data_IF_314572871573
#
_entry.id   IF_314572871573
#
_cell.length_a   1.000
_cell.length_b   1.000
_cell.length_c   1.000
_cell.angle_alpha   90.00
_cell.angle_beta   90.00
_cell.angle_gamma   90.00
#
_symmetry.space_group_name_H-M   'P 1'
#
loop_
_entity.id
_entity.type
_entity.pdbx_description
1 polymer ?
#
# COMPACT_ATOMS: atom_id res chain seq x y z
N UNK A 1 -5.95 -7.71 -1.05
CA UNK A 1 -5.40 -6.95 -0.05
C UNK A 1 -5.47 -5.17 -0.06
N UNK A 2 -5.41 -4.33 0.60
CA UNK A 2 -5.68 -2.78 0.10
C UNK A 2 -4.20 -2.45 0.35
N UNK A 3 -3.44 -3.12 1.06
CA UNK A 3 -1.97 -2.79 1.23
C UNK A 3 -0.92 -3.92 1.44
N UNK A 4 -0.13 -3.66 1.23
CA UNK A 4 0.78 -5.05 0.77
C UNK A 4 1.12 -5.59 2.20
N UNK A 5 1.73 -6.94 2.50
CA UNK A 5 2.31 -7.94 3.46
C UNK A 5 3.58 -7.56 4.14
N UNK A 6 4.42 -7.00 3.63
CA UNK A 6 5.78 -6.77 3.89
C UNK A 6 6.34 -5.21 3.71
N UNK A 7 7.26 -4.99 4.94
CA UNK A 7 8.10 -3.81 4.82
C UNK A 7 8.28 -2.84 3.58
N UNK A 8 8.06 -1.41 3.59
CA UNK A 8 8.78 -0.78 2.23
C UNK A 8 10.28 -0.66 2.09
N UNK A 9 10.43 -1.32 0.60
CA UNK A 9 11.85 -1.80 0.21
C UNK A 9 12.05 -0.45 -0.72
N UNK A 10 13.56 0.28 -0.46
CA UNK A 10 13.82 0.79 -1.28
C UNK A 10 14.98 -0.12 -2.65
N UNK A 11 14.73 0.22 -3.64
CA UNK A 11 14.58 -0.89 -4.36
C UNK A 11 16.16 -0.85 -5.08
N UNK A 12 16.74 0.60 -4.41
CA UNK A 12 17.94 1.09 -4.84
C UNK A 12 19.06 0.28 -4.43
N UNK A 13 18.82 0.78 -3.25
CA UNK A 13 19.34 0.02 -2.08
C UNK A 13 19.91 -1.55 -2.79
N UNK A 14 18.74 -2.03 -2.54
CA UNK A 14 18.84 -3.53 -2.54
C UNK A 14 19.40 -4.17 -3.56
N UNK A 15 19.73 -3.12 -4.93
CA UNK A 15 19.85 -3.51 -6.14
C UNK A 15 21.76 -3.22 -6.10
N UNK A 16 21.88 -2.27 -5.43
CA UNK A 16 23.11 -1.47 -5.36
C UNK A 16 24.15 -2.47 -4.52
N UNK A 17 23.54 -3.03 -3.04
CA UNK A 17 24.03 -3.82 -2.78
C UNK A 17 24.44 -5.30 -3.21
N UNK A 18 23.40 -5.53 -4.22
CA UNK A 18 23.81 -6.98 -5.22
C UNK A 18 24.67 -6.72 -6.11
N UNK A 19 24.69 -5.83 -7.08
CA UNK A 19 25.32 -5.51 -8.15
C UNK A 19 26.61 -3.88 -7.75
N UNK A 20 26.34 -3.77 -7.01
CA UNK A 20 27.76 -2.79 -6.76
C UNK A 20 27.60 -1.61 -7.28
N UNK A 21 26.93 -0.81 -8.13
CA UNK A 21 26.86 -0.11 -9.46
C UNK A 21 25.24 -0.02 -10.21
N UNK A 22 25.19 1.18 -10.01
CA UNK A 22 23.48 1.14 -10.39
C UNK A 22 23.44 2.25 -11.96
N UNK A 23 22.71 2.09 -12.74
CA UNK A 23 22.67 2.38 -13.70
C UNK A 23 22.50 3.23 -14.43
N UNK A 24 22.50 4.54 -15.29
CA UNK A 24 22.18 5.36 -15.48
C UNK A 24 20.38 5.48 -15.76
N UNK A 25 20.23 4.30 -16.17
CA UNK A 25 18.80 4.08 -16.01
C UNK A 25 18.18 2.80 -15.89
N UNK A 26 17.27 2.98 -14.91
CA UNK A 26 17.01 1.39 -14.34
C UNK A 26 15.04 1.53 -14.48
N UNK A 27 14.85 0.40 -15.06
CA UNK A 27 13.45 -0.22 -15.45
C UNK A 27 13.59 -1.06 -14.17
N UNK A 28 11.75 -0.55 -13.63
CA UNK A 28 11.66 -1.57 -12.75
C UNK A 28 10.09 -2.28 -12.89
N UNK A 29 9.64 -3.50 -12.76
CA UNK A 29 8.43 -3.95 -12.78
C UNK A 29 7.89 -4.69 -11.30
N UNK A 30 6.92 -4.02 -11.20
CA UNK A 30 6.06 -4.19 -10.24
C UNK A 30 4.77 -5.13 -10.25
N UNK A 31 4.90 -6.58 -9.90
CA UNK A 31 3.58 -7.37 -10.18
C UNK A 31 2.62 -7.72 -9.20
N UNK A 32 1.72 -6.57 -8.62
CA UNK A 32 1.43 -6.63 -7.14
C UNK A 32 1.37 -6.24 -6.27
N UNK A 33 1.63 -5.09 -6.24
CA UNK A 33 2.76 -4.23 -5.26
C UNK A 33 1.74 -3.96 -4.12
N UNK A 34 0.22 -3.83 -4.81
CA UNK A 34 -0.66 -3.86 -4.14
C UNK A 34 -0.81 -1.83 -3.35
N UNK A 35 0.05 -1.64 -3.27
CA UNK A 35 0.05 -0.32 -3.06
C UNK A 35 1.52 0.33 -3.24
N UNK A 36 1.49 1.68 -2.74
CA UNK A 36 3.20 2.77 -3.64
C UNK A 36 3.96 2.61 -2.45
N UNK A 37 4.21 1.63 -1.59
CA UNK A 37 4.83 1.86 -0.65
C UNK A 37 6.06 2.03 -0.97
N UNK A 38 6.77 0.37 -1.86
CA UNK A 38 7.79 0.36 -3.09
C UNK A 38 8.45 1.90 -3.81
N UNK A 39 7.49 2.03 -4.53
CA UNK A 39 7.91 3.65 -5.17
C UNK A 39 7.68 4.64 -4.56
N UNK A 40 7.27 4.72 -3.51
CA UNK A 40 7.24 5.70 -2.20
C UNK A 40 8.55 6.14 -1.64
N UNK A 41 9.37 4.55 -1.40
CA UNK A 41 10.07 4.54 -0.26
C UNK A 41 11.49 5.33 -1.17
N UNK A 42 11.48 4.51 -2.31
CA UNK A 42 12.76 4.54 -3.11
C UNK A 42 12.75 5.64 -4.15
N UNK A 43 11.42 6.17 -4.27
CA UNK A 43 11.61 7.66 -4.99
C UNK A 43 12.08 8.73 -3.68
N UNK A 44 12.06 8.96 -2.52
CA UNK A 44 12.42 9.57 -1.57
C UNK A 44 13.57 9.18 -0.74
N UNK A 45 14.36 7.93 -0.76
CA UNK A 45 15.61 7.22 -0.57
C UNK A 45 16.72 7.93 -1.74
N UNK A 46 16.11 8.30 -3.13
CA UNK A 46 16.40 8.35 -4.45
C UNK A 46 17.64 9.27 -4.40
N UNK A 47 17.79 10.26 -4.00
CA UNK A 47 19.21 11.29 -3.90
C UNK A 47 20.27 11.17 -2.71
N UNK A 48 19.98 10.10 -2.53
CA UNK A 48 21.28 9.54 -1.24
C UNK A 48 21.76 8.60 -2.19
N UNK A 49 21.03 8.46 -3.40
CA UNK A 49 21.91 6.86 -5.08
C UNK A 49 22.76 8.08 -5.67
N UNK A 50 23.88 7.19 -6.86
CA UNK A 50 24.12 8.05 -8.28
C UNK A 50 22.95 8.57 -9.05
N UNK A 51 22.71 9.62 -9.11
CA UNK A 51 21.91 9.89 -10.25
C UNK A 51 21.95 9.12 -11.59
N UNK A 52 20.49 8.50 -10.75
CA UNK A 52 19.52 7.47 -12.01
C UNK A 52 18.40 8.15 -12.67
N UNK A 53 17.94 7.72 -13.42
CA UNK A 53 16.54 7.59 -14.01
C UNK A 53 15.89 6.21 -13.75
N UNK A 54 14.39 6.36 -13.00
CA UNK A 54 13.54 5.04 -12.74
C UNK A 54 12.32 4.90 -13.61
N UNK A 55 11.89 3.71 -14.12
CA UNK A 55 11.09 3.57 -15.18
C UNK A 55 9.96 2.54 -13.83
N UNK A 56 9.00 2.92 -13.29
CA UNK A 56 8.30 2.09 -12.85
C UNK A 56 7.12 1.74 -13.28
N UNK A 57 7.05 0.29 -13.79
CA UNK A 57 6.00 -0.45 -14.39
C UNK A 57 5.09 -1.30 -13.46
N UNK A 58 3.88 -0.47 -12.87
CA UNK A 58 3.31 -1.28 -11.60
C UNK A 58 1.82 -1.61 -12.37
N UNK A 59 1.72 -3.58 -11.98
CA UNK A 59 0.65 -4.36 -12.68
C UNK A 59 -0.13 -5.08 -11.42
N UNK A 60 -1.47 -3.98 -11.61
CA UNK A 60 -2.65 -5.01 -10.50
C UNK A 60 -4.02 -5.58 -11.44
N UNK A 61 -3.77 -6.58 -10.71
CA UNK A 61 -5.16 -7.59 -11.33
C UNK A 61 -6.66 -6.73 -11.01
N UNK A 62 -6.62 -6.10 -9.66
CA UNK A 62 -7.47 -5.17 -9.53
C UNK A 62 -7.73 -3.83 -9.66
N UNK A 63 -8.65 -3.74 -10.15
CA UNK A 63 -8.85 -1.90 -10.85
C UNK A 63 -9.30 -0.98 -9.49
N UNK A 64 -9.44 -1.44 -8.43
CA UNK A 64 -9.76 -0.62 -7.25
C UNK A 64 -8.08 -0.15 -6.56
N UNK A 65 -7.57 -1.09 -7.02
CA UNK A 65 -5.97 -0.87 -6.40
C UNK A 65 -5.23 -0.26 -7.20
N UNK A 66 -5.40 -0.16 -8.75
CA UNK A 66 -4.90 0.73 -9.08
C UNK A 66 -5.53 2.63 -9.01
N UNK A 67 -6.81 2.29 -8.63
CA UNK A 67 -7.39 3.72 -8.30
C UNK A 67 -7.11 4.28 -7.06
N UNK A 68 -6.89 3.48 -6.22
CA UNK A 68 -6.23 3.78 -4.50
C UNK A 68 -4.65 4.05 -4.73
N UNK A 69 -3.78 3.11 -5.52
CA UNK A 69 -2.72 3.99 -6.09
C UNK A 69 -2.16 5.37 -6.98
N UNK A 70 -3.14 5.49 -7.50
CA UNK A 70 -3.41 7.40 -8.19
C UNK A 70 -3.50 7.79 -6.81
N UNK A 71 -4.91 7.73 -5.81
CA UNK A 71 -5.14 8.15 -4.78
C UNK A 71 -4.06 8.62 -3.84
N UNK A 72 -3.25 7.34 -3.48
CA UNK A 72 -2.41 7.09 -2.66
C UNK A 72 -1.08 8.60 -3.40
N UNK A 73 -0.61 8.35 -4.07
CA UNK A 73 0.36 9.28 -5.21
C UNK A 73 0.36 10.77 -4.88
N UNK A 74 -1.58 11.16 -5.28
CA UNK A 74 -1.70 12.29 -5.31
C UNK A 74 -1.84 12.98 -4.04
N UNK A 75 -2.19 12.35 -2.22
CA UNK A 75 -1.65 12.70 -1.47
C UNK A 75 -0.63 12.76 -1.24
N UNK A 76 0.65 11.57 -1.11
CA UNK A 76 1.91 12.21 -0.91
C UNK A 76 2.89 13.00 -1.59
N UNK A 77 2.41 13.44 -2.89
CA UNK A 77 3.00 14.55 -3.64
C UNK A 77 2.06 15.97 -3.99
N UNK A 78 1.22 15.81 -2.58
CA UNK A 78 0.74 17.11 -2.45
C UNK A 78 1.78 17.88 -1.93
N UNK A 79 2.56 19.23 -2.86
CA UNK A 79 3.11 20.43 -2.03
C UNK A 79 2.70 20.27 -0.65
N UNK A 80 4.16 20.58 0.22
CA UNK A 80 3.87 21.03 1.80
C UNK A 80 3.29 22.91 1.80
N UNK A 81 3.02 23.47 1.18
CA UNK A 81 2.45 25.02 1.04
C UNK A 81 1.45 24.46 0.59
N UNK A 82 0.32 23.82 0.11
CA UNK A 82 -1.03 23.56 -0.13
C UNK A 82 -1.47 22.84 1.10
N UNK A 83 -0.73 21.19 2.02
CA UNK A 83 -1.05 20.65 3.16
C UNK A 83 0.26 20.58 3.31
N UNK A 84 -0.05 20.43 4.98
CA UNK A 84 1.00 20.38 5.57
C UNK A 84 1.70 19.00 6.10
N UNK A 85 2.91 19.15 6.26
CA UNK A 85 3.70 17.98 6.23
C UNK A 85 2.87 16.96 7.47
N UNK A 86 2.23 16.78 8.46
CA UNK A 86 1.79 16.46 9.35
C UNK A 86 0.63 16.26 9.33
N UNK A 87 -0.16 17.08 8.05
CA UNK A 87 -2.17 16.85 8.11
C UNK A 87 -1.72 15.80 6.63
N UNK A 88 -0.69 16.30 5.63
CA UNK A 88 -0.31 15.26 4.38
C UNK A 88 -0.32 13.25 5.24
N UNK A 89 0.60 13.78 6.15
CA UNK A 89 0.75 11.99 6.54
C UNK A 89 -0.48 12.11 7.20
N UNK A 90 -1.23 12.36 8.10
CA UNK A 90 -2.40 11.93 8.35
C UNK A 90 -3.85 11.44 7.63
N UNK A 91 -3.85 12.37 6.53
CA UNK A 91 -4.45 11.60 5.45
C UNK A 91 -4.23 10.84 4.92
N UNK A 92 -3.09 10.53 4.72
CA UNK A 92 -2.39 9.52 4.34
C UNK A 92 -2.87 7.95 4.80
N UNK A 93 -2.35 8.04 6.10
CA UNK A 93 -2.81 7.22 6.74
C UNK A 93 -4.28 6.53 7.03
N UNK A 94 -5.34 7.53 6.92
CA UNK A 94 -6.55 7.39 7.10
C UNK A 94 -7.18 6.62 5.61
N UNK A 95 -6.88 6.99 4.78
CA UNK A 95 -7.16 6.54 3.24
C UNK A 95 -6.46 5.56 2.97
N UNK A 96 -5.46 4.99 3.86
CA UNK A 96 -4.71 3.88 3.55
C UNK A 96 -5.21 2.60 3.98
N UNK A 97 -5.56 3.10 5.42
CA UNK A 97 -6.04 1.83 6.41
C UNK A 97 -6.85 1.72 7.62
N UNK A 98 -7.91 3.17 7.07
CA UNK A 98 -8.96 3.07 8.43
C UNK A 98 -10.43 2.87 7.27
N UNK A 99 -11.05 2.33 7.82
CA UNK A 99 -12.43 1.96 7.34
C UNK A 99 -13.62 3.64 7.62
N UNK A 100 -13.36 4.15 8.93
CA UNK A 100 -13.43 5.28 8.86
C UNK A 100 -12.50 6.40 8.98
N UNK A 101 -13.27 7.41 8.51
CA UNK A 101 -12.06 8.65 8.48
C UNK A 101 -12.89 10.09 8.61
N UNK A 102 -11.83 10.72 8.96
CA UNK A 102 -12.57 11.96 9.66
C UNK A 102 -13.34 12.74 8.16
N UNK A 103 -14.43 13.73 8.46
CA UNK A 103 -15.09 14.30 8.00
C UNK A 103 -14.57 15.05 7.27
N UNK A 104 -13.01 15.99 7.19
CA UNK A 104 -11.90 17.08 6.52
C UNK A 104 -11.38 15.93 5.19
N UNK A 105 -10.85 14.64 6.10
CA UNK A 105 -10.57 13.62 4.89
C UNK A 105 -11.50 12.97 3.91
N UNK A 106 -12.76 13.15 4.30
CA UNK A 106 -13.65 12.54 3.25
C UNK A 106 -14.12 13.34 2.50
N UNK A 107 -14.20 14.85 2.54
CA UNK A 107 -14.29 15.75 1.90
C UNK A 107 -13.41 15.82 0.38
N UNK A 108 -11.86 15.89 1.41
CA UNK A 108 -10.69 15.89 0.57
C UNK A 108 -11.01 14.27 -0.48
N UNK A 109 -11.07 13.46 -0.17
CA UNK A 109 -11.07 11.85 -0.79
C UNK A 109 -12.26 12.15 -1.94
N UNK A 110 -13.66 13.13 -1.69
CA UNK A 110 -14.58 13.28 -2.51
C UNK A 110 -13.77 14.23 -3.97
N UNK A 111 -12.84 15.32 -3.20
CA UNK A 111 -12.21 16.12 -4.11
C UNK A 111 -11.33 15.59 -5.24
N UNK A 112 -10.33 14.76 -5.00
CA UNK A 112 -9.47 14.29 -5.33
C UNK A 112 -9.94 13.04 -6.64
N UNK A 113 -11.09 12.58 -6.04
CA UNK A 113 -11.99 11.41 -6.65
C UNK A 113 -12.11 12.04 -8.01
N UNK A 114 -12.89 13.26 -7.77
CA UNK A 114 -13.13 14.08 -9.08
C UNK A 114 -12.22 14.34 -9.91
N UNK A 115 -11.27 14.99 -9.11
CA UNK A 115 -9.82 15.67 -10.25
C UNK A 115 -9.78 14.15 -11.06
N UNK A 116 -9.01 13.02 -10.24
CA UNK A 116 -8.86 11.73 -10.65
C UNK A 116 -10.04 11.15 -11.72
N UNK A 117 -10.76 11.27 -11.90
CA UNK A 117 -12.36 11.26 -12.99
C UNK A 117 -12.17 11.66 -14.06
N UNK A 118 -11.46 13.32 -13.77
CA UNK A 118 -11.31 14.08 -15.02
C UNK A 118 -9.91 13.40 -15.68
N UNK A 119 -8.95 12.89 -14.69
CA UNK A 119 -7.43 12.46 -15.15
C UNK A 119 -7.29 10.86 -16.01
N UNK A 120 -8.04 10.26 -15.92
CA UNK A 120 -8.60 9.51 -16.09
C UNK A 120 -9.43 9.35 -17.52
N UNK A 121 -10.27 10.29 -17.45
CA UNK A 121 -10.99 10.98 -18.88
C UNK A 121 -10.15 11.72 -19.58
N UNK A 122 -9.32 12.46 -19.44
CA UNK A 122 -8.70 13.25 -20.40
C UNK A 122 -7.28 13.08 -19.88
N UNK A 123 -6.50 12.03 -20.69
CA UNK A 123 -4.93 12.11 -20.59
C UNK A 123 -4.13 13.56 -20.49
N UNK A 124 -4.30 14.24 -21.53
CA UNK A 124 -3.71 15.43 -21.42
C UNK A 124 -3.88 16.11 -20.16
N UNK A 125 -5.22 16.16 -19.44
CA UNK A 125 -4.91 16.58 -18.34
C UNK A 125 -4.43 16.20 -17.03
N UNK A 126 -4.17 14.78 -17.43
CA UNK A 126 -3.37 13.98 -16.14
C UNK A 126 -2.17 14.06 -16.62
N UNK A 127 -1.39 14.45 -17.90
CA UNK A 127 -0.27 14.78 -18.19
C UNK A 127 0.16 16.15 -17.68
N UNK A 128 -0.46 16.95 -17.93
CA UNK A 128 -0.85 18.18 -17.33
C UNK A 128 -0.10 18.81 -15.52
N UNK A 129 -1.25 17.50 -14.97
CA UNK A 129 -0.77 17.63 -13.60
C UNK A 129 0.26 16.79 -12.76
N UNK A 130 0.34 15.86 -13.24
CA UNK A 130 1.72 14.82 -13.25
C UNK A 130 2.25 14.28 -14.08
N UNK A 131 2.38 14.62 -14.79
CA UNK A 131 3.76 14.56 -16.22
C UNK A 131 4.75 12.88 -15.85
N UNK A 132 4.69 12.95 -14.53
CA UNK A 132 5.12 11.35 -14.40
C UNK A 132 4.45 10.56 -14.10
N UNK A 133 2.93 10.44 -14.59
CA UNK A 133 1.85 9.11 -14.26
C UNK A 133 1.22 8.90 -15.26
N UNK A 134 1.52 7.70 -15.83
CA UNK A 134 0.48 7.23 -17.23
C UNK A 134 0.14 6.15 -17.03
N UNK A 135 -1.05 5.76 -17.09
CA UNK A 135 -2.08 4.85 -17.12
C UNK A 135 -2.47 3.86 -18.38
N UNK A 136 -1.93 2.76 -18.41
CA UNK A 136 -2.27 1.59 -19.40
C UNK A 136 -3.20 0.92 -19.04
N UNK A 137 -4.12 0.55 -19.61
CA UNK A 137 -5.39 -0.19 -19.23
C UNK A 137 -6.25 -0.12 -20.50
N UNK A 138 -7.42 -1.38 -20.37
CA UNK A 138 -8.01 -1.56 -21.68
C UNK A 138 -9.26 -0.37 -21.26
N UNK A 139 -10.00 -0.31 -22.53
CA UNK A 139 -11.08 0.99 -22.46
C UNK A 139 -12.47 -0.27 -21.52
N UNK A 140 -12.45 -1.45 -21.66
CA UNK A 140 -13.65 -1.86 -20.44
C UNK A 140 -13.18 -1.45 -18.81
N UNK A 141 -11.55 -1.49 -18.56
CA UNK A 141 -11.25 -1.13 -17.55
C UNK A 141 -10.79 0.39 -17.04
N UNK A 142 -11.09 1.16 -18.07
CA UNK A 142 -10.93 2.38 -18.05
C UNK A 142 -12.78 3.00 -17.60
N UNK A 143 -13.45 2.28 -18.39
CA UNK A 143 -15.09 2.75 -17.77
C UNK A 143 -15.55 1.78 -16.59
N UNK A 144 -14.98 1.21 -15.86
CA UNK A 144 -14.94 0.30 -14.72
C UNK A 144 -14.44 1.82 -13.51
N UNK A 145 -13.10 1.67 -13.83
CA UNK A 145 -12.29 2.65 -12.73
C UNK A 145 -13.08 3.80 -13.05
N UNK A 146 -13.88 4.48 -13.92
CA UNK A 146 -14.43 6.02 -13.90
C UNK A 146 -16.01 5.69 -13.23
N UNK A 147 -16.52 4.17 -13.33
CA UNK A 147 -18.07 4.10 -12.06
C UNK A 147 -17.19 4.23 -10.82
N UNK A 148 -16.15 3.23 -10.43
CA UNK A 148 -15.70 3.95 -9.23
C UNK A 148 -15.41 4.93 -8.71
N UNK A 149 -14.75 6.16 -9.58
CA UNK A 149 -14.32 7.36 -8.99
C UNK A 149 -15.66 8.20 -8.78
N UNK A 150 -17.11 7.36 -9.79
CA UNK A 150 -17.86 8.46 -9.23
C UNK A 150 -18.52 7.76 -8.36
N UNK A 151 -18.62 6.71 -7.76
CA UNK A 151 -18.80 6.01 -6.26
C UNK A 151 -18.05 6.71 -5.17
N UNK A 152 -17.08 7.53 -5.60
CA UNK A 152 -15.62 7.88 -4.86
C UNK A 152 -16.55 9.43 -4.30
N UNK A 153 -16.99 10.36 -5.30
CA UNK A 153 -17.70 11.31 -5.01
C UNK A 153 -18.69 11.35 -4.73
N UNK A 154 -19.18 10.32 -4.98
CA UNK A 154 -21.09 10.25 -4.71
C UNK A 154 -21.39 10.43 -3.11
N UNK A 155 -22.73 10.70 -2.85
CA UNK A 155 -23.36 11.48 -1.71
C UNK A 155 -23.87 9.99 -0.67
N UNK A 156 -24.22 8.60 -1.69
CA UNK A 156 -24.96 7.83 -1.25
C UNK A 156 -24.40 7.11 0.14
N UNK A 157 -24.84 6.79 1.04
CA UNK A 157 -25.37 6.41 1.64
C UNK A 157 -24.87 4.93 1.92
N UNK A 158 -23.47 5.15 3.12
CA UNK A 158 -22.92 3.92 2.88
C UNK A 158 -22.29 3.29 4.15
N UNK A 159 -22.68 2.48 5.18
CA UNK A 159 -22.34 1.67 6.02
C UNK A 159 -21.19 0.91 5.76
N UNK A 160 -20.08 1.32 5.80
CA UNK A 160 -18.74 0.61 6.04
C UNK A 160 -18.50 -0.48 7.05
N UNK A 161 -19.06 -0.61 8.60
CA UNK A 161 -18.84 -0.65 10.10
C UNK A 161 -19.73 -2.04 9.69
N UNK A 162 -21.02 -2.03 9.27
CA UNK A 162 -21.98 -3.18 8.61
C UNK A 162 -21.39 -3.65 7.82
N UNK A 163 -20.66 -3.62 6.62
CA UNK A 163 -19.76 -4.09 6.14
C UNK A 163 -18.89 -5.45 6.66
N UNK A 164 -17.96 -4.85 7.64
CA UNK A 164 -17.00 -4.84 8.49
C UNK A 164 -17.34 -5.91 8.97
N UNK A 165 -18.32 -6.04 9.60
CA UNK A 165 -19.00 -6.78 11.29
C UNK A 165 -19.32 -7.91 10.48
N UNK A 166 -20.81 -7.72 9.02
CA UNK A 166 -20.88 -9.21 8.53
C UNK A 166 -19.66 -9.92 8.25
N UNK A 167 -18.68 -9.56 7.54
CA UNK A 167 -17.58 -10.06 7.26
C UNK A 167 -16.88 -10.85 8.59
N UNK A 168 -16.55 -9.92 9.86
CA UNK A 168 -15.93 -10.96 10.82
C UNK A 168 -16.83 -11.91 11.40
N UNK A 169 -17.81 -11.62 11.30
CA UNK A 169 -18.92 -12.62 11.98
C UNK A 169 -18.80 -13.86 11.19
N UNK A 170 -18.36 -13.75 9.56
CA UNK A 170 -18.75 -15.20 8.59
C UNK A 170 -17.32 -15.62 8.75
N UNK A 171 -16.09 -14.99 9.39
CA UNK A 171 -14.64 -15.28 9.26
C UNK A 171 -14.70 -15.87 10.36
N UNK A 172 -15.34 -15.19 11.67
CA UNK A 172 -14.83 -16.29 12.65
C UNK A 172 -15.94 -16.65 13.65
N UNK A 173 -16.98 -17.21 13.26
CA UNK A 173 -18.30 -17.84 13.12
C UNK A 173 -18.39 -18.51 14.35
N UNK A 174 -18.04 -19.25 15.02
CA UNK A 174 -18.36 -19.60 16.63
C UNK A 174 -17.64 -18.82 17.19
N UNK A 175 -16.39 -18.64 17.37
CA UNK A 175 -15.58 -17.65 17.71
C UNK A 175 -16.00 -16.03 18.13
N UNK A 176 -17.02 -15.45 17.33
CA UNK A 176 -17.30 -14.14 16.97
C UNK A 176 -17.67 -13.83 18.64
N UNK A 177 -18.27 -14.50 19.32
CA UNK A 177 -18.89 -13.79 20.90
C UNK A 177 -17.50 -13.85 22.00
N UNK A 178 -16.48 -14.52 21.17
CA UNK A 178 -15.01 -14.98 21.80
C UNK A 178 -13.93 -13.98 21.33
N UNK A 179 -14.04 -13.09 20.12
CA UNK A 179 -13.37 -12.37 19.06
C UNK A 179 -12.30 -11.86 20.20
N UNK A 180 -12.65 -11.25 20.80
CA UNK A 180 -10.98 -10.65 21.72
C UNK A 180 -10.02 -11.25 21.97
N UNK A 181 -10.49 -12.63 22.31
CA UNK A 181 -9.56 -13.61 22.31
C UNK A 181 -8.82 -14.31 21.33
N UNK A 182 -9.29 -14.17 19.98
CA UNK A 182 -9.03 -14.41 18.56
C UNK A 182 -7.88 -13.62 18.30
N UNK A 183 -8.75 -12.12 18.62
CA UNK A 183 -7.20 -10.72 18.09
C UNK A 183 -6.14 -11.20 19.07
N UNK A 184 -6.57 -11.48 19.97
CA UNK A 184 -4.90 -11.26 21.10
C UNK A 184 -4.08 -12.45 20.32
N UNK A 185 -4.41 -13.80 20.43
CA UNK A 185 -3.92 -14.82 19.90
C UNK A 185 -3.19 -14.78 18.47
N UNK A 186 -4.28 -14.22 17.19
CA UNK A 186 -3.13 -14.04 16.11
C UNK A 186 -2.53 -12.57 16.24
N UNK A 187 -2.15 -12.04 17.13
CA UNK A 187 -1.45 -10.74 17.43
C UNK A 187 -0.06 -11.50 17.94
N UNK A 188 -0.51 -12.19 19.36
CA UNK A 188 0.84 -12.77 19.86
C UNK A 188 1.57 -14.03 19.17
N UNK A 189 1.01 -14.66 18.79
CA UNK A 189 1.22 -16.34 18.65
C UNK A 189 1.53 -16.55 16.99
N UNK A 190 0.91 -14.98 15.81
CA UNK A 190 1.66 -15.24 15.03
C UNK A 190 2.22 -13.59 14.56
N UNK A 191 1.94 -12.79 14.32
CA UNK A 191 2.79 -11.66 13.95
C UNK A 191 3.98 -11.49 14.94
N UNK A 192 3.47 -11.36 16.20
CA UNK A 192 5.04 -11.19 17.10
C UNK A 192 6.01 -12.53 17.06
N UNK A 193 5.94 -13.32 17.04
CA UNK A 193 6.19 -14.56 16.71
C UNK A 193 7.22 -14.61 15.21
N UNK A 194 6.83 -13.88 14.10
CA UNK A 194 7.55 -13.23 13.13
C UNK A 194 8.12 -12.13 13.15
N UNK A 195 8.25 -11.71 14.08
CA UNK A 195 9.20 -9.78 14.12
C UNK A 195 8.43 -8.83 14.65
N UNK A 196 7.18 -8.86 14.22
CA UNK A 196 6.23 -7.49 14.26
C UNK A 196 5.81 -7.02 15.48
N UNK A 197 6.64 -7.68 16.03
CA UNK A 197 6.10 -6.75 18.14
C UNK A 197 5.84 -5.29 17.90
N UNK A 198 6.62 -4.31 16.91
CA UNK A 198 5.90 -2.93 17.33
C UNK A 198 4.79 -2.63 17.00
N UNK A 199 3.67 -4.14 16.67
CA UNK A 199 2.18 -3.73 16.80
C UNK A 199 1.68 -3.77 18.50
N UNK A 200 1.15 -2.86 18.58
CA UNK A 200 0.83 -2.93 20.09
C UNK A 200 -0.89 -3.31 20.09
N UNK A 201 -1.30 -4.42 21.15
CA UNK A 201 -2.32 -5.27 21.54
C UNK A 201 -3.60 -4.34 20.91
N UNK A 202 -3.92 -2.46 21.53
CA UNK A 202 -4.62 -1.42 21.11
C UNK A 202 -5.05 -1.63 19.83
N UNK A 203 -4.23 -1.11 18.97
CA UNK A 203 -4.54 -0.61 17.58
C UNK A 203 -4.83 -1.98 17.28
N UNK A 204 -4.07 -3.47 17.46
CA UNK A 204 -4.58 -4.39 16.30
C UNK A 204 -6.14 -4.69 16.60
N UNK A 205 -6.60 -4.25 17.91
CA UNK A 205 -7.58 -5.03 18.92
C UNK A 205 -8.81 -4.21 18.16
N UNK A 206 -8.30 -2.63 18.16
CA UNK A 206 -9.58 -1.28 17.54
C UNK A 206 -9.49 -2.14 15.78
N UNK A 207 -8.51 -2.15 15.15
CA UNK A 207 -8.57 -2.47 13.74
C UNK A 207 -9.21 -3.55 13.33
N UNK A 208 -9.09 -5.06 14.29
CA UNK A 208 -9.79 -5.87 14.25
C UNK A 208 -11.38 -6.18 13.82
N UNK A 209 -11.86 -4.77 15.60
CA UNK A 209 -13.11 -4.87 15.75
C UNK A 209 -13.75 -4.08 14.71
N UNK A 210 -13.22 -2.89 14.09
CA UNK A 210 -14.01 -2.36 13.35
C UNK A 210 -13.13 -1.51 11.87
N UNK A 211 -12.03 -2.14 11.88
CA UNK A 211 -11.48 -1.63 10.73
C UNK A 211 -10.43 0.18 10.89
N UNK A 212 -10.58 0.49 11.58
CA UNK A 212 -9.88 1.43 12.15
C UNK A 212 -8.17 1.18 12.54
N UNK A 213 -7.14 1.68 11.70
CA UNK A 213 -5.78 0.98 12.01
C UNK A 213 -5.13 2.17 12.79
N UNK A 214 -5.67 3.15 12.45
CA UNK A 214 -4.39 4.29 12.88
C UNK A 214 -5.44 5.18 13.44
N UNK A 215 -5.17 5.50 14.81
CA UNK A 215 -6.33 6.65 15.45
C UNK A 215 -5.20 7.57 16.17
N UNK A 216 -6.31 8.48 16.87
CA UNK A 216 -5.52 10.03 17.62
C UNK A 216 -6.06 10.56 18.68
N UNK A 217 -5.75 10.88 19.87
CA UNK A 217 -6.94 11.53 20.91
C UNK A 217 -7.26 12.84 20.38
N UNK A 218 -6.71 13.40 19.43
CA UNK A 218 -7.76 14.64 19.10
C UNK A 218 -8.08 14.22 17.74
N UNK A 219 -8.95 13.27 17.85
CA UNK A 219 -9.50 13.00 16.31
C UNK A 219 -10.68 11.67 16.53
N UNK A 220 -11.72 12.59 15.93
CA UNK A 220 -13.27 11.57 15.80
C UNK A 220 -13.38 10.78 14.44
N UNK A 221 -13.35 10.07 13.81
CA UNK A 221 -13.70 9.61 12.75
C UNK A 221 -15.34 9.21 13.00
N UNK A 222 -15.86 9.68 11.60
CA UNK A 222 -17.68 9.22 11.57
C UNK A 222 -17.89 9.01 10.13
N UNK A 223 -17.01 9.40 8.89
CA UNK A 223 -17.16 9.31 7.47
C UNK A 223 -16.80 7.73 7.12
N UNK A 224 -17.31 7.45 5.97
CA UNK A 224 -16.93 6.00 5.93
C UNK A 224 -15.54 6.20 4.63
N UNK A 225 -15.13 5.58 4.36
CA UNK A 225 -13.48 5.47 3.38
C UNK A 225 -13.99 4.48 1.93
N UNK A 226 -14.62 5.11 1.36
CA UNK A 226 -15.14 5.16 0.27
C UNK A 226 -14.39 4.16 -0.90
N UNK A 227 -13.02 4.72 -0.73
CA UNK A 227 -11.92 3.89 -1.76
C UNK A 227 -11.38 2.81 -0.80
N UNK A 228 -12.33 1.81 0.35
CA UNK A 228 -12.16 0.70 0.55
C UNK A 228 -12.81 -0.19 0.34
N UNK A 229 -13.72 -0.17 -0.78
CA UNK A 229 -15.03 -0.53 -1.32
C UNK A 229 -14.61 -1.28 -2.71
N UNK A 230 -14.81 -2.74 -2.85
CA UNK A 230 -14.53 -3.65 -3.85
C UNK A 230 -16.18 -3.34 -4.90
N UNK A 231 -15.84 -3.80 -5.94
CA UNK A 231 -17.22 -4.04 -6.69
C UNK A 231 -18.06 -3.27 -7.21
N UNK A 232 -17.87 -2.31 -7.58
CA UNK A 232 -18.99 -1.10 -7.75
C UNK A 232 -19.78 -1.51 -8.98
N UNK A 233 -20.94 -1.39 -8.79
CA UNK A 233 -22.01 -1.66 -10.23
C UNK A 233 -23.27 -0.19 -10.31
N UNK A 234 -23.28 0.32 -11.52
CA UNK A 234 -24.35 1.33 -11.28
C UNK A 234 -25.65 0.57 -11.17
N UNK A 235 -26.52 1.61 -11.15
CA UNK A 235 -28.01 1.10 -10.34
C UNK A 235 -28.60 1.91 -10.43
N UNK A 236 -29.21 2.65 -11.59
CA UNK A 236 -29.55 3.73 -12.18
C UNK A 236 -29.21 5.40 -11.37
N UNK A 237 -29.92 5.92 -10.25
CA UNK A 237 -29.17 6.99 -9.84
C UNK A 237 -28.19 6.69 -8.50
N UNK A 238 -28.16 5.39 -8.22
CA UNK A 238 -27.50 4.75 -6.83
C UNK A 238 -26.06 4.16 -7.03
N UNK A 239 -25.63 3.42 -6.72
CA UNK A 239 -24.29 2.40 -6.78
C UNK A 239 -24.75 1.00 -5.95
N UNK A 240 -24.70 -0.01 -6.13
CA UNK A 240 -24.32 -1.58 -5.63
C UNK A 240 -22.85 -1.75 -5.64
N UNK A 241 -22.68 -1.71 -4.46
CA UNK A 241 -21.25 -2.32 -4.34
C UNK A 241 -21.11 -3.63 -3.18
N UNK A 242 -19.95 -4.36 -2.94
CA UNK A 242 -19.83 -5.91 -2.11
C UNK A 242 -19.26 -4.94 -1.15
N UNK A 243 -18.85 -3.83 -0.35
CA UNK A 243 -18.74 -3.02 0.52
C UNK A 243 -16.87 -3.68 0.57
N UNK A 244 -16.30 -3.86 1.77
CA UNK A 244 -15.30 -4.08 1.88
C UNK A 244 -14.49 -5.17 1.59
N UNK A 245 -13.57 -5.79 0.96
CA UNK A 245 -13.42 -7.02 0.07
C UNK A 245 -11.64 -6.80 0.66
N UNK A 246 -11.11 -6.01 1.73
CA UNK A 246 -9.70 -5.90 1.67
C UNK A 246 -9.65 -7.47 2.91
N UNK A 247 -8.76 -7.44 3.46
CA UNK A 247 -7.33 -7.76 4.61
C UNK A 247 -8.33 -7.50 6.12
N UNK A 248 -8.67 -8.52 6.92
CA UNK A 248 -9.03 -8.08 8.14
C UNK A 248 -8.45 -8.94 9.50
N UNK A 249 -6.98 -9.52 8.88
CA UNK A 249 -5.96 -9.99 9.78
C UNK A 249 -4.83 -9.18 10.40
N UNK A 250 -4.34 -9.21 8.60
CA UNK A 250 -2.88 -8.55 8.72
C UNK A 250 -2.58 -7.04 8.99
N UNK A 251 -3.58 -6.08 8.86
CA UNK A 251 -3.60 -4.80 8.47
C UNK A 251 -2.43 -4.08 7.92
N UNK A 252 -2.81 -3.05 8.00
CA UNK A 252 -1.53 -1.56 7.10
C UNK A 252 -0.27 -1.77 7.85
N UNK A 253 -0.35 -2.22 9.13
CA UNK A 253 1.00 -1.49 9.89
C UNK A 253 2.12 -2.24 9.05
N UNK A 254 2.42 -3.50 8.79
CA UNK A 254 3.36 -3.87 8.03
C UNK A 254 4.37 -2.93 7.31
N UNK A 255 3.75 -2.59 6.21
CA UNK A 255 4.40 -1.47 4.98
C UNK A 255 5.25 -0.52 5.53
N UNK A 256 4.59 0.21 6.81
CA UNK A 256 5.77 1.89 7.25
C UNK A 256 5.79 2.08 9.04
N UNK A 257 5.22 0.28 9.53
CA UNK A 257 5.23 0.43 10.86
C UNK A 257 5.94 -0.22 11.67
N UNK A 258 6.91 -1.20 10.99
CA UNK A 258 7.63 -2.51 11.85
C UNK A 258 9.21 -1.72 11.67
N UNK A 259 9.77 -1.17 11.27
CA UNK A 259 10.87 -0.65 10.99
C UNK A 259 11.30 1.04 11.15
N UNK A 260 11.87 1.28 11.93
CA UNK A 260 12.56 2.96 11.81
C UNK A 260 13.70 3.23 11.56
N UNK A 261 14.11 4.29 10.80
CA UNK A 261 15.79 4.73 11.53
C UNK A 261 16.38 5.20 12.40
N UNK A 262 15.37 6.16 13.24
CA UNK A 262 15.21 6.56 14.85
C UNK A 262 15.25 5.41 15.74
N UNK A 263 15.89 4.29 15.97
CA UNK A 263 15.64 3.76 16.91
C UNK A 263 14.95 3.93 18.22
N UNK A 264 14.83 5.09 18.44
CA UNK A 264 14.41 5.45 19.40
C UNK A 264 12.40 5.45 19.64
N UNK A 265 12.35 5.32 18.63
CA UNK A 265 11.08 4.80 17.90
C UNK A 265 11.08 3.04 18.41
N UNK A 266 11.73 2.56 18.36
CA UNK A 266 11.64 0.76 18.14
C UNK A 266 11.72 0.42 19.96
N UNK A 267 11.76 1.71 20.72
CA UNK A 267 12.20 1.26 21.88
C UNK A 267 11.04 0.49 22.65
N UNK A 268 11.67 -0.57 23.20
CA UNK A 268 10.46 -1.40 24.33
C UNK A 268 11.19 -1.34 25.79
N UNK A 269 10.06 -1.09 27.18
CA UNK A 269 10.48 -1.36 28.56
C UNK A 269 9.63 -1.93 28.88
N UNK A 270 9.60 -3.37 29.44
CA UNK A 270 8.71 -4.69 30.14
C UNK A 270 7.75 -5.15 29.19
N UNK A 271 8.82 -5.01 28.12
CA UNK A 271 7.57 -5.70 27.15
C UNK A 271 6.57 -4.91 26.27
N UNK A 272 6.24 -3.57 26.87
CA UNK A 272 5.50 -2.79 26.08
C UNK A 272 6.73 -1.56 25.70
N UNK A 273 6.17 -1.32 24.16
CA UNK A 273 6.69 -0.23 23.00
C UNK A 273 6.46 0.92 23.74
N UNK A 274 7.34 1.79 23.71
CA UNK A 274 6.82 3.31 24.08
C UNK A 274 6.06 3.93 22.61
N UNK A 275 6.09 3.43 21.67
CA UNK A 275 5.86 4.40 20.54
C UNK A 275 4.62 2.95 19.87
N UNK A 276 3.49 3.21 19.22
CA UNK A 276 2.98 2.27 18.72
C UNK A 276 3.34 2.00 16.80
N UNK A 277 2.92 0.70 16.48
CA UNK A 277 3.06 0.87 14.84
C UNK A 277 2.70 2.32 14.01
N UNK A 278 1.49 2.43 15.20
CA UNK A 278 1.08 3.82 14.46
C UNK A 278 1.82 4.98 14.31
N UNK A 279 2.51 5.09 15.60
CA UNK A 279 3.43 6.47 15.62
C UNK A 279 4.52 6.44 14.41
N UNK A 280 5.18 5.14 14.80
CA UNK A 280 6.48 4.56 13.74
C UNK A 280 5.71 4.59 12.71
N UNK A 281 5.00 4.93 11.57
CA UNK A 281 4.10 5.01 10.79
C UNK A 281 4.31 6.36 10.48
N UNK A 282 3.90 6.52 11.27
CA UNK A 282 3.71 8.46 10.83
C UNK A 282 5.10 9.06 10.58
N UNK A 283 6.10 8.63 11.88
CA UNK A 283 7.61 8.92 11.37
C UNK A 283 7.81 8.49 10.23
N UNK A 284 8.16 7.42 9.95
CA UNK A 284 8.05 6.87 8.17
C UNK A 284 7.49 7.64 7.50
N UNK A 285 6.48 8.14 7.27
CA UNK A 285 5.50 8.80 6.03
C UNK A 285 6.34 10.27 6.40
N UNK A 286 6.11 10.74 7.59
CA UNK A 286 6.88 11.98 7.39
C UNK A 286 8.44 12.13 6.78
N UNK A 287 9.24 10.96 7.00
CA UNK A 287 10.20 11.30 6.11
C UNK A 287 10.07 11.12 4.96
N UNK A 288 9.21 10.22 4.41
CA UNK A 288 9.43 9.70 2.99
C UNK A 288 8.70 10.70 2.34
N UNK A 289 7.80 11.80 2.59
CA UNK A 289 7.39 13.02 1.91
C UNK A 289 8.11 14.08 2.26
N UNK A 290 8.79 14.21 3.41
CA UNK A 290 9.87 15.01 3.43
C UNK A 290 11.04 15.30 2.16
N UNK A 291 11.79 14.56 2.41
CA UNK A 291 12.73 13.97 1.83
C UNK A 291 12.42 13.48 0.27
N UNK A 292 10.64 13.25 0.06
CA UNK A 292 10.45 13.36 -1.60
C UNK A 292 10.14 14.74 -2.03
N UNK A 293 9.85 15.92 -1.48
CA UNK A 293 9.57 17.46 -1.75
C UNK A 293 11.09 18.14 -1.79
N UNK A 294 12.13 17.41 -0.47
CA UNK A 294 13.34 18.37 -0.25
C UNK A 294 14.89 17.91 -0.90
N UNK A 295 14.62 16.77 -1.50
CA UNK A 295 15.96 15.74 -1.42
C UNK A 295 17.09 15.75 -0.45
N UNK A 296 16.47 15.87 0.69
CA UNK A 296 17.39 15.97 2.04
C UNK A 296 17.20 15.21 3.25
N UNK A 297 17.69 14.54 3.64
CA UNK A 297 17.86 13.90 5.01
C UNK A 297 17.06 14.97 6.12
N UNK A 298 15.75 14.05 6.52
CA UNK A 298 14.74 14.00 7.43
C UNK A 298 15.40 14.58 8.66
N UNK A 299 15.20 15.26 9.66
CA UNK A 299 15.59 15.78 10.74
C UNK A 299 14.56 15.71 11.57
N UNK A 300 14.39 14.57 12.70
CA UNK A 300 13.13 14.46 13.14
C UNK A 300 12.82 15.71 13.97
N UNK A 301 12.09 16.50 14.65
CA UNK A 301 11.88 17.47 15.80
C UNK A 301 10.73 17.13 16.40
N UNK A 302 11.32 16.83 17.47
CA UNK A 302 9.96 16.26 19.01
C UNK A 302 9.09 16.83 19.08
N UNK A 303 8.28 17.33 18.82
CA UNK A 303 6.85 18.60 18.85
C UNK A 303 5.74 17.92 19.67
N UNK A 304 5.28 16.50 18.95
CA UNK A 304 4.09 15.95 18.77
C UNK A 304 4.02 14.26 18.92
N UNK A 305 5.62 13.98 19.28
CA UNK A 305 5.71 12.71 19.78
C UNK A 305 5.38 12.29 21.20
N UNK A 306 3.43 11.80 20.91
CA UNK A 306 3.27 11.05 22.35
C UNK A 306 3.98 9.55 22.46
N UNK A 307 4.04 9.89 23.74
CA UNK A 307 4.40 8.30 24.01
C UNK A 307 2.76 7.41 24.56
N UNK A 308 2.40 6.49 23.04
CA UNK A 308 0.96 6.15 23.49
C UNK A 308 1.16 4.95 23.23
N UNK A 309 2.11 4.07 23.78
CA UNK A 309 2.46 2.65 23.23
C UNK A 309 1.57 2.32 24.81
N UNK A 310 1.88 2.75 26.04
CA UNK A 310 1.23 2.15 27.29
C UNK A 310 -0.03 2.63 27.25
N UNK A 311 -0.93 3.58 26.91
CA UNK A 311 -1.91 4.05 27.01
C UNK A 311 -3.11 3.29 26.03
N UNK A 312 -3.92 3.03 26.79
CA UNK A 312 -5.27 2.26 27.11
C UNK A 312 -6.12 3.17 26.88
N UNK A 313 -6.44 3.36 25.32
CA UNK A 313 -7.53 3.79 25.05
C UNK A 313 -8.91 3.48 24.94
N UNK A 314 -10.08 4.10 25.40
CA UNK A 314 -11.54 3.28 25.96
C UNK A 314 -12.04 3.68 24.73
N UNK A 315 -12.75 1.68 23.99
CA UNK A 315 -13.48 1.67 22.89
C UNK A 315 -14.98 2.56 23.17
N UNK A 316 -14.76 3.24 22.38
CA UNK A 316 -16.58 4.40 22.29
C UNK A 316 -16.76 3.40 20.43
N UNK A 317 -18.20 3.81 21.42
CA UNK A 317 -18.87 3.85 19.98
C UNK A 317 -18.72 4.60 19.13
N UNK A 318 -18.13 3.93 17.59
CA UNK A 318 -17.89 5.08 16.69
C UNK A 318 -19.14 5.71 16.08
N UNK A 319 -19.24 6.74 16.55
CA UNK A 319 -20.36 7.55 15.49
C UNK A 319 -20.33 7.68 13.95
N UNK A 320 -21.16 6.96 13.50
CA UNK A 320 -21.48 6.89 12.15
C UNK A 320 -22.46 7.95 11.39
N UNK A 321 -21.76 9.25 10.55
CA UNK A 321 -22.51 10.03 9.60
C UNK A 321 -22.65 9.32 8.17
N UNK A 322 -23.37 8.70 7.87
CA UNK A 322 -23.77 7.99 6.38
C UNK A 322 -23.84 9.22 5.86
N UNK A 323 -24.66 10.25 6.11
CA UNK A 323 -24.52 11.48 5.42
C UNK A 323 -23.75 12.21 4.26
N UNK A 324 -24.42 12.10 2.91
CA UNK A 324 -23.29 12.59 1.86
C UNK A 324 -23.03 14.24 2.47
N UNK A 325 -21.81 14.56 2.33
CA UNK A 325 -21.29 15.69 2.39
C UNK A 325 -21.94 16.70 1.27
N UNK A 326 -21.90 18.10 1.74
CA UNK A 326 -22.39 19.19 0.89
C UNK A 326 -21.44 19.79 0.42
N UNK A 327 -20.64 19.75 -0.84
CA UNK A 327 -19.81 20.28 -1.29
C UNK A 327 -19.57 20.38 -2.51
N UNK A 328 -18.83 21.77 -2.97
CA UNK A 328 -18.46 21.69 -4.21
C UNK A 328 -17.08 21.94 -4.69
N UNK A 329 -16.64 20.51 -5.09
CA UNK A 329 -15.02 20.45 -5.74
C UNK A 329 -14.13 21.11 -5.63
N UNK A 330 -13.25 21.64 -4.94
CA UNK A 330 -12.45 22.59 -5.77
C UNK A 330 -11.12 21.84 -6.06
N UNK A 331 -10.61 22.71 -7.45
CA UNK A 331 -9.82 21.65 -8.00
C UNK A 331 -8.44 21.36 -7.40
N UNK A 332 -7.69 20.63 -7.33
CA UNK A 332 -6.03 20.36 -7.02
C UNK A 332 -5.07 21.20 -7.73
N UNK A 333 -4.99 22.01 -7.78
CA UNK A 333 -3.69 22.95 -9.08
C UNK A 333 -2.12 22.57 -9.12
N UNK A 334 -1.70 22.06 -8.23
CA UNK A 334 -0.18 21.24 -8.24
C UNK A 334 -0.14 19.95 -7.60
N UNK A 335 0.81 19.23 -8.28
CA UNK A 335 1.45 18.42 -7.49
C UNK A 335 2.88 18.49 -7.44
N UNK A 336 3.87 18.07 -6.88
CA UNK A 336 5.15 18.03 -6.80
C UNK A 336 5.60 17.34 -8.32
N UNK A 337 6.83 17.47 -9.01
CA UNK A 337 7.22 17.29 -10.04
C UNK A 337 8.51 15.70 -9.88
N UNK A 338 7.93 14.56 -10.41
CA UNK A 338 9.08 13.74 -10.54
C UNK A 338 9.98 14.02 -11.82
N UNK A 339 11.28 13.41 -11.34
CA UNK A 339 11.72 13.32 -12.95
C UNK A 339 11.53 11.67 -13.31
N UNK A 340 11.39 10.78 -12.49
CA UNK A 340 10.92 9.29 -13.08
C UNK A 340 9.24 9.08 -13.27
N UNK A 341 9.42 7.77 -14.54
CA UNK A 341 8.06 7.66 -14.89
C UNK A 341 7.43 6.12 -13.91
N UNK A 342 6.21 6.73 -13.59
CA UNK A 342 5.21 5.29 -13.24
C UNK A 342 4.37 5.23 -14.07
N UNK A 343 4.27 4.09 -14.27
CA UNK A 343 2.92 3.55 -15.21
C UNK A 343 2.47 2.62 -14.67
N UNK A 344 1.06 2.67 -14.58
CA UNK A 344 0.04 2.21 -14.07
C UNK A 344 -0.75 0.81 -15.02
N UNK A 345 -0.75 -0.42 -14.69
CA UNK A 345 -0.87 -0.90 -15.77
C UNK A 345 -2.21 -2.36 -14.99
N UNK A 346 -2.90 -2.65 -15.92
CA UNK A 346 -3.65 -3.89 -15.26
C UNK A 346 -2.63 -5.33 -15.79
N UNK A 347 -3.28 -6.49 -15.08
CA UNK A 347 -2.91 -8.19 -15.25
C UNK A 347 -3.45 -8.42 -16.64
N UNK A 348 -4.03 -8.02 -17.35
CA UNK A 348 -4.74 -8.39 -18.18
C UNK A 348 -3.74 -7.76 -19.87
N UNK A 349 -2.66 -6.68 -19.61
CA UNK A 349 -1.76 -6.12 -20.33
C UNK A 349 -0.41 -6.54 -19.90
N UNK A 350 -0.25 -7.36 -19.07
CA UNK A 350 1.06 -7.92 -18.52
C UNK A 350 1.05 -9.16 -19.57
N UNK A 351 -0.24 -10.21 -19.94
CA UNK A 351 0.00 -10.77 -20.80
C UNK A 351 0.48 -10.88 -22.45
N UNK A 352 -0.10 -9.51 -22.94
CA UNK A 352 0.36 -8.78 -24.17
C UNK A 352 1.63 -8.60 -24.01
N UNK A 353 2.26 -8.03 -23.15
CA UNK A 353 4.03 -8.14 -23.18
C UNK A 353 4.89 -8.74 -23.72
N UNK A 354 4.75 -10.06 -23.94
CA UNK A 354 5.23 -11.00 -24.49
C UNK A 354 5.42 -10.80 -25.88
N UNK A 355 4.15 -10.10 -26.30
CA UNK A 355 4.33 -9.64 -27.76
C UNK A 355 4.94 -8.48 -28.39
N UNK A 356 5.09 -7.42 -27.39
CA UNK A 356 5.58 -6.23 -27.51
C UNK A 356 7.39 -6.32 -27.81
N UNK A 357 8.04 -5.97 -28.75
CA UNK A 357 9.49 -5.98 -28.76
C UNK A 357 9.83 -4.64 -27.60
N UNK A 358 9.03 -3.20 -27.18
CA UNK A 358 9.54 -2.59 -26.29
C UNK A 358 9.97 -3.22 -24.96
N UNK A 359 9.61 -4.23 -24.42
CA UNK A 359 9.73 -5.08 -23.65
C UNK A 359 10.43 -5.90 -23.28
N UNK A 360 11.14 -6.44 -24.51
CA UNK A 360 12.42 -7.14 -25.03
C UNK A 360 13.88 -6.92 -23.87
N UNK A 361 13.98 -7.85 -23.04
CA UNK A 361 15.67 -7.42 -22.22
C UNK A 361 15.31 -6.15 -21.59
N UNK A 362 14.18 -5.18 -21.46
CA UNK A 362 13.95 -4.02 -20.57
C UNK A 362 14.15 -4.02 -19.58
N UNK A 363 14.29 -5.14 -18.54
CA UNK A 363 14.14 -4.59 -16.97
C UNK A 363 14.98 -5.17 -16.23
N UNK A 364 15.67 -3.99 -15.77
CA UNK A 364 16.80 -4.40 -14.56
C UNK A 364 16.20 -5.07 -13.28
N UNK A 365 15.24 -4.78 -12.76
CA UNK A 365 14.18 -5.03 -11.60
C UNK A 365 12.92 -5.93 -11.09
N UNK A 366 12.40 -6.84 -11.31
CA UNK A 366 11.10 -7.47 -11.31
C UNK A 366 10.61 -7.70 -9.81
N UNK A 367 9.46 -7.40 -9.46
CA UNK A 367 9.07 -7.90 -8.64
C UNK A 367 7.81 -8.63 -8.23
N UNK A 368 7.20 -9.60 -7.59
CA UNK A 368 6.01 -10.52 -7.35
C UNK A 368 5.95 -10.03 -6.07
N UNK A 369 4.25 -9.77 -6.46
CA UNK A 369 3.47 -9.62 -4.57
C UNK A 369 3.30 -11.10 -4.30
N UNK A 370 3.23 -11.72 -3.13
CA UNK A 370 3.02 -13.07 -2.89
C UNK A 370 1.71 -13.68 -3.28
N UNK A 371 0.66 -13.02 -3.44
CA UNK A 371 -0.44 -13.28 -4.49
C UNK A 371 -0.57 -13.04 -5.54
N UNK A 372 0.33 -12.68 -6.47
CA UNK A 372 0.50 -12.61 -7.99
C UNK A 372 1.35 -13.36 -8.27
N UNK A 373 1.95 -14.33 -7.62
CA UNK A 373 3.05 -15.60 -7.97
C UNK A 373 2.41 -16.51 -9.07
N UNK A 374 0.91 -16.65 -9.00
CA UNK A 374 0.17 -17.34 -10.20
C UNK A 374 0.40 -16.55 -11.40
N UNK A 375 0.69 -15.43 -11.56
CA UNK A 375 0.78 -14.56 -12.92
C UNK A 375 2.20 -15.25 -13.14
N UNK A 376 3.31 -15.43 -12.93
CA UNK A 376 4.43 -15.79 -13.17
C UNK A 376 4.48 -16.78 -14.36
N UNK A 377 5.20 -16.86 -15.06
CA UNK A 377 5.36 -17.51 -16.54
C UNK A 377 7.22 -17.08 -16.99
N UNK A 378 7.53 -18.31 -17.22
CA UNK A 378 9.35 -18.56 -16.95
C UNK A 378 8.89 -17.77 -18.46
N UNK A 379 8.59 -18.25 -19.63
CA UNK A 379 9.01 -17.37 -20.91
C UNK A 379 8.85 -16.08 -20.78
N UNK A 380 7.86 -15.56 -20.10
CA UNK A 380 7.27 -14.47 -20.35
C UNK A 380 8.61 -13.43 -19.45
N UNK A 381 9.46 -13.94 -18.09
CA UNK A 381 10.57 -13.34 -17.76
C UNK A 381 11.60 -13.92 -18.32
N UNK A 382 11.88 -14.49 -18.65
CA UNK A 382 13.07 -14.92 -19.63
C UNK A 382 13.11 -13.82 -20.73
N UNK A 383 11.91 -13.79 -21.27
CA UNK A 383 11.75 -12.40 -22.61
C UNK A 383 12.17 -10.83 -21.95
N UNK A 384 11.87 -10.91 -21.22
CA UNK A 384 11.82 -9.35 -20.39
C UNK A 384 12.71 -8.84 -19.74
N UNK A 385 13.02 -9.70 -18.66
CA UNK A 385 14.40 -9.85 -17.49
C UNK A 385 15.63 -9.00 -18.51
N UNK A 386 16.24 -8.50 -18.33
CA UNK A 386 17.51 -8.38 -18.88
C UNK A 386 18.96 -9.39 -17.73
N UNK A 387 19.89 -10.22 -18.74
CA UNK A 387 20.85 -10.44 -18.24
C UNK A 387 21.42 -9.99 -17.13
N UNK A 388 21.31 -10.84 -15.96
CA UNK A 388 21.88 -10.49 -14.45
C UNK A 388 20.74 -9.62 -13.53
N UNK A 389 19.29 -9.56 -14.03
CA UNK A 389 18.19 -8.66 -13.66
C UNK A 389 18.15 -9.39 -11.98
N UNK A 390 17.72 -9.06 -11.37
CA UNK A 390 17.09 -8.36 -9.92
C UNK A 390 15.89 -9.01 -9.68
N UNK A 391 15.86 -10.09 -9.49
CA UNK A 391 13.96 -10.25 -9.20
C UNK A 391 13.88 -10.78 -7.53
N UNK A 392 12.77 -9.79 -6.89
CA UNK A 392 12.13 -10.16 -5.58
C UNK A 392 10.81 -10.60 -5.63
N UNK A 393 10.26 -11.85 -4.45
CA UNK A 393 9.60 -12.21 -4.19
C UNK A 393 9.33 -11.94 -2.78
N UNK A 394 7.54 -11.34 -2.75
CA UNK A 394 7.20 -11.00 -1.78
C UNK A 394 7.29 -12.81 -0.88
N UNK A 395 7.27 -12.48 0.72
CA UNK A 395 6.85 -13.54 1.20
C UNK A 395 5.57 -13.27 2.15
N UNK A 396 4.95 -14.06 2.47
CA UNK A 396 3.74 -14.27 3.00
C UNK A 396 4.11 -14.07 4.85
N UNK A 397 5.13 -13.99 5.07
CA UNK A 397 5.55 -13.92 6.47
C UNK A 397 4.44 -13.53 7.44
N UNK A 398 4.05 -12.38 7.26
CA UNK A 398 3.38 -11.37 8.30
C UNK A 398 1.84 -11.89 7.97
N UNK A 399 1.33 -12.84 7.30
CA UNK A 399 -0.18 -12.97 6.99
C UNK A 399 -0.32 -13.35 8.19
N UNK A 400 -1.04 -13.38 9.41
CA UNK A 400 -1.94 -14.43 10.29
C UNK A 400 -2.45 -15.74 10.13
N UNK A 401 -2.75 -16.11 8.47
CA UNK A 401 -3.59 -17.16 8.45
C UNK A 401 -2.62 -18.73 7.20
N UNK A 402 -1.32 -17.91 7.22
CA UNK A 402 -0.37 -18.42 6.72
C UNK A 402 0.25 -19.31 7.73
N UNK A 403 0.49 -20.41 8.40
CA UNK A 403 1.56 -21.56 9.57
C UNK A 403 2.27 -21.52 8.88
N UNK A 404 3.10 -21.94 9.41
CA UNK A 404 4.67 -22.55 8.89
C UNK A 404 4.39 -23.49 7.99
N UNK A 405 3.73 -24.66 8.08
CA UNK A 405 3.19 -25.41 6.80
C UNK A 405 2.95 -24.93 5.49
N UNK A 406 1.86 -23.27 5.47
CA UNK A 406 1.66 -22.55 4.32
C UNK A 406 2.80 -22.43 3.94
N UNK A 407 3.98 -21.37 5.17
CA UNK A 407 5.03 -21.08 4.42
C UNK A 407 6.04 -21.93 3.70
N UNK A 408 6.11 -23.00 3.91
CA UNK A 408 7.13 -24.11 3.74
C UNK A 408 6.21 -24.60 2.34
N UNK A 409 5.38 -24.72 2.12
CA UNK A 409 4.67 -25.25 0.94
C UNK A 409 4.18 -23.65 -0.35
N UNK A 410 4.96 -22.41 -0.20
CA UNK A 410 4.47 -21.30 -0.76
C UNK A 410 6.39 -21.24 -1.23
N UNK A 411 7.29 -21.74 -0.29
CA UNK A 411 7.99 -21.72 -0.51
C UNK A 411 8.65 -22.76 -1.15
N UNK A 412 8.43 -23.98 -1.35
CA UNK A 412 8.46 -24.91 -2.71
C UNK A 412 7.39 -24.48 -3.83
N UNK A 413 6.46 -23.66 -4.04
CA UNK A 413 5.85 -23.31 -4.99
C UNK A 413 6.91 -22.38 -5.56
N UNK A 414 7.42 -21.49 -4.61
CA UNK A 414 8.30 -20.48 -5.27
C UNK A 414 9.48 -21.19 -6.23
N UNK A 415 10.25 -22.20 -5.06
CA UNK A 415 11.32 -22.83 -5.97
C UNK A 415 10.82 -23.77 -7.56
N UNK A 416 9.48 -24.49 -7.14
CA UNK A 416 8.76 -24.73 -8.66
C UNK A 416 8.85 -24.07 -9.56
N UNK A 417 8.62 -22.49 -9.27
CA UNK A 417 8.37 -21.55 -10.04
C UNK A 417 9.54 -21.27 -10.95
N UNK A 418 10.25 -20.96 -9.81
CA UNK A 418 11.87 -20.86 -10.39
C UNK A 418 12.62 -21.82 -11.25
N UNK A 419 12.37 -22.90 -11.39
CA UNK A 419 12.92 -24.06 -12.85
C UNK A 419 13.08 -23.79 -13.80
N UNK A 420 11.69 -22.73 -13.53
CA UNK A 420 11.67 -22.42 -15.79
C UNK A 420 12.29 -20.75 -16.09
N UNK A 421 12.97 -20.89 -15.48
CA UNK A 421 14.04 -19.73 -15.52
C UNK A 421 15.47 -19.79 -14.97
N UNK A 422 16.32 -19.36 -15.57
CA UNK A 422 18.21 -19.90 -15.04
C UNK A 422 17.98 -18.45 -14.00
N UNK A 423 18.56 -19.24 -13.03
CA UNK A 423 19.02 -18.24 -11.52
C UNK A 423 20.29 -18.74 -11.72
N UNK A 424 21.13 -17.46 -11.00
CA UNK A 424 23.12 -17.38 -10.56
C UNK A 424 22.48 -17.78 -9.22
N UNK A 425 21.50 -16.92 -8.51
CA UNK A 425 21.31 -17.26 -6.80
C UNK A 425 20.37 -16.75 -6.29
N UNK A 426 19.91 -17.53 -5.16
CA UNK A 426 18.97 -17.11 -4.41
C UNK A 426 19.18 -17.17 -3.09
N UNK A 427 18.30 -16.38 -2.46
CA UNK A 427 19.02 -16.39 -0.74
C UNK A 427 17.18 -16.03 -0.46
N UNK A 428 16.71 -17.05 0.03
CA UNK A 428 15.37 -16.54 0.82
C UNK A 428 15.48 -17.87 1.89
N UNK A 429 15.27 -17.62 3.07
CA UNK A 429 14.95 -17.80 4.45
C UNK A 429 13.03 -17.73 4.74
N UNK A 430 12.40 -18.84 4.43
CA UNK A 430 10.61 -18.20 4.17
C UNK A 430 10.16 -18.13 5.50
N UNK A 431 10.74 -18.53 7.01
CA UNK A 431 10.48 -17.53 7.97
C UNK A 431 10.79 -17.14 8.55
N UNK A 432 11.50 -16.03 7.70
CA UNK A 432 12.63 -15.26 8.32
C UNK A 432 12.56 -13.76 7.75
N UNK A 433 12.50 -13.89 6.13
CA UNK A 433 12.96 -13.36 5.08
C UNK A 433 11.73 -13.11 4.44
N UNK A 434 11.35 -11.17 4.70
CA UNK A 434 10.20 -10.59 4.24
C UNK A 434 10.22 -11.36 2.65
N UNK A 435 11.43 -11.08 2.07
CA UNK A 435 11.44 -11.36 0.63
C UNK A 435 12.38 -12.78 0.38
N UNK A 436 11.55 -12.91 -0.80
CA UNK A 436 12.91 -13.88 -1.61
C UNK A 436 13.77 -12.56 -2.56
N UNK A 437 15.27 -13.04 -2.64
CA UNK A 437 15.87 -12.15 -3.41
C UNK A 437 16.82 -13.21 -4.64
N UNK A 438 16.61 -12.64 -5.97
CA UNK A 438 17.10 -13.70 -6.91
C UNK A 438 17.87 -13.26 -8.11
N UNK A 439 18.62 -13.25 -7.77
CA UNK A 439 19.60 -13.22 -9.25
C UNK A 439 19.46 -13.79 -10.56
N UNK A 440 18.65 -13.42 -11.98
CA UNK A 440 18.50 -14.08 -12.80
C UNK A 440 19.66 -13.94 -13.76
N UNK A 441 20.04 -15.32 -14.59
CA UNK A 441 21.57 -15.46 -15.24
C UNK A 441 21.41 -14.79 -16.44
#
# INVERSE_FOLDING_TARGET
MFWGTTPALDILEEYELIKNNIPETINILIVGGVDCRHVLKTEACKYRHKNVKINFILVEACLEVIARQMLLLSIALQPQQIIGLSQKTKIFMEIYGNTLIRPSVAKFLQTTATDLLKMITNYDYLKTLMEFLSLNVKYKERDYLETLLKFWSSKDEFDICLSWDRRLRRTLGVRYDSKIGAFDWDLHMRLHDVGAKQICNQEYRNFRANGVSFSWLESEVSKPNRSLVCVVVPNGANFVHHGYLGDMHTGPFISFGLTCEDETFLKSVYGQNHYRATDVTERNLKQIFYELEHKKKYNHKKTNDSLMGNVVMKEENLVIDNTGLDFIPRQTKTYLKLEDRITLTSASMLRMFKHKQEYQKFFDVIYFGSSYIKFFDGELINNFAKKGAFMLIENQLYVPSCRKQELKNFSKSVEETLKWVETESIKFNYEKDAYAKIILK
#
